data_IF_302842128072
#
_entry.id   IF_302842128072
#
_cell.length_a   1.000
_cell.length_b   1.000
_cell.length_c   1.000
_cell.angle_alpha   90.00
_cell.angle_beta   90.00
_cell.angle_gamma   90.00
#
_symmetry.space_group_name_H-M   'P 1'
#
loop_
_entity.id
_entity.type
_entity.pdbx_description
1 polymer ?
#
# COMPACT_ATOMS: atom_id res chain seq x y z
N UNK A 1 -5.63 50.55 7.46
CA UNK A 1 -5.70 49.48 6.44
C UNK A 1 -4.79 48.52 6.03
N UNK A 2 -4.89 47.30 6.75
CA UNK A 2 -5.62 46.29 5.63
C UNK A 2 -4.67 45.77 4.30
N UNK A 3 -4.24 44.90 3.96
CA UNK A 3 -4.46 43.56 4.29
C UNK A 3 -3.04 42.50 3.97
N UNK A 4 -3.26 42.19 5.08
CA UNK A 4 -2.36 40.84 5.01
C UNK A 4 -3.18 39.71 4.02
N UNK A 5 -1.95 39.80 3.00
CA UNK A 5 -2.10 37.75 2.28
C UNK A 5 -2.15 36.96 2.83
N UNK A 6 -3.07 36.54 3.57
CA UNK A 6 -3.67 35.10 4.28
C UNK A 6 -3.07 34.04 3.15
N UNK A 7 -1.58 34.01 2.90
CA UNK A 7 -1.31 32.55 1.74
C UNK A 7 -2.24 31.32 2.88
N UNK A 8 -2.87 31.35 1.91
CA UNK A 8 -3.94 30.46 1.52
C UNK A 8 -2.86 28.99 1.21
N UNK A 9 -2.33 28.00 2.53
CA UNK A 9 -2.17 26.54 2.55
C UNK A 9 -2.71 25.92 1.93
N UNK A 10 -3.31 25.54 1.17
CA UNK A 10 -4.09 24.71 0.50
C UNK A 10 -2.89 23.27 0.72
N UNK A 11 -3.03 23.01 2.15
CA UNK A 11 -3.29 21.25 2.50
C UNK A 11 -3.82 20.50 2.12
N UNK A 12 -3.89 20.14 0.25
CA UNK A 12 -4.65 18.67 -0.36
C UNK A 12 -3.66 18.10 0.69
N UNK A 13 -4.74 17.43 1.94
CA UNK A 13 -4.42 16.30 2.41
C UNK A 13 -5.06 15.13 1.03
N UNK A 14 -3.83 14.48 0.81
CA UNK A 14 -4.40 13.19 -0.59
C UNK A 14 -4.49 12.19 0.90
N UNK A 15 -5.88 11.85 0.62
CA UNK A 15 -6.07 11.33 2.01
C UNK A 15 -5.53 9.89 1.35
N UNK A 16 -5.04 9.03 1.94
CA UNK A 16 -4.10 7.82 2.06
C UNK A 16 -5.29 6.60 2.68
N UNK A 17 -5.59 5.71 2.50
CA UNK A 17 -6.03 4.33 3.26
C UNK A 17 -5.50 3.75 3.65
N UNK A 18 -5.01 3.32 4.95
CA UNK A 18 -4.24 1.98 5.47
C UNK A 18 -4.53 1.25 6.05
N UNK A 19 -4.14 -0.34 5.71
CA UNK A 19 -4.48 -1.05 6.43
C UNK A 19 -3.58 -2.23 6.93
N UNK A 20 -3.85 -2.87 8.36
CA UNK A 20 -2.80 -3.06 8.92
C UNK A 20 -2.58 -4.62 9.27
N UNK A 21 -2.22 -5.62 9.18
CA UNK A 21 -1.69 -6.79 9.79
C UNK A 21 -0.70 -7.19 10.17
N UNK A 22 -0.89 -8.34 11.73
CA UNK A 22 0.42 -8.95 12.28
C UNK A 22 0.50 -10.00 11.46
N UNK A 23 1.68 -10.61 11.58
CA UNK A 23 1.80 -12.12 10.53
C UNK A 23 3.47 -12.26 11.35
N UNK A 24 2.81 -13.71 11.54
CA UNK A 24 4.30 -14.17 11.98
C UNK A 24 5.00 -15.04 10.82
N UNK A 25 6.21 -14.67 9.94
CA UNK A 25 6.70 -16.22 9.28
C UNK A 25 7.61 -17.01 9.48
N UNK A 26 6.82 -18.17 8.83
CA UNK A 26 6.66 -20.06 9.55
C UNK A 26 8.14 -20.40 9.70
N UNK A 27 7.90 -21.24 10.41
CA UNK A 27 9.68 -21.52 10.97
C UNK A 27 10.52 -20.45 11.95
N UNK A 28 10.47 -19.68 12.24
CA UNK A 28 11.02 -18.48 12.97
C UNK A 28 10.42 -18.40 14.51
N UNK A 29 11.65 -17.75 15.34
CA UNK A 29 11.11 -17.81 16.75
C UNK A 29 11.23 -16.00 16.56
N UNK A 30 11.20 -15.53 15.33
CA UNK A 30 11.47 -13.86 15.43
C UNK A 30 9.76 -13.46 15.85
N UNK A 31 9.91 -12.05 16.63
CA UNK A 31 8.57 -11.54 16.60
C UNK A 31 7.84 -11.47 15.40
N UNK A 32 6.27 -11.16 15.70
CA UNK A 32 5.09 -11.12 14.85
C UNK A 32 6.03 -9.61 13.60
N UNK A 33 5.69 -9.27 13.23
CA UNK A 33 6.21 -8.52 11.95
C UNK A 33 4.36 -7.69 11.64
N UNK A 34 4.39 -6.44 12.01
CA UNK A 34 3.35 -5.43 11.60
C UNK A 34 3.30 -5.09 9.93
N UNK A 35 2.59 -5.90 8.88
CA UNK A 35 2.45 -5.04 8.06
C UNK A 35 1.46 -4.13 7.21
N UNK A 36 1.73 -3.14 7.04
CA UNK A 36 1.07 -2.25 6.60
C UNK A 36 1.17 -1.74 4.84
N UNK A 37 -0.09 -2.13 4.47
CA UNK A 37 -0.60 -1.69 3.05
C UNK A 37 -1.63 -0.50 3.47
N UNK A 38 -0.57 0.85 2.76
CA UNK A 38 -1.51 2.42 2.19
C UNK A 38 -1.34 2.17 0.62
N UNK A 39 -2.53 2.76 0.49
CA UNK A 39 -3.38 3.25 -1.01
C UNK A 39 -3.26 4.52 -0.70
N UNK A 40 -2.40 5.31 -1.29
CA UNK A 40 -2.56 7.15 -1.55
C UNK A 40 -3.96 7.29 -2.58
N UNK A 41 -4.73 7.89 -2.51
CA UNK A 41 -5.96 8.34 -4.16
C UNK A 41 -5.00 9.15 -4.75
N UNK A 42 -3.82 9.77 -4.70
CA UNK A 42 -3.27 10.46 -5.67
C UNK A 42 -2.07 9.90 -6.30
N UNK A 43 -2.09 9.62 -7.30
CA UNK A 43 -1.51 8.19 -8.54
C UNK A 43 -1.97 7.20 -8.13
N UNK A 44 -2.43 6.45 -7.36
CA UNK A 44 -3.33 5.34 -6.94
C UNK A 44 -1.62 4.33 -6.89
N UNK A 45 -0.72 5.14 -5.40
CA UNK A 45 0.66 4.38 -4.77
C UNK A 45 0.17 3.33 -3.96
N UNK A 46 0.95 2.69 -3.97
CA UNK A 46 0.54 1.26 -3.28
C UNK A 46 2.13 1.10 -2.28
N UNK A 47 2.05 1.88 -1.06
CA UNK A 47 2.88 1.50 -0.13
C UNK A 47 2.81 0.16 1.02
N UNK A 48 4.16 -0.92 0.96
CA UNK A 48 3.95 -1.69 2.13
C UNK A 48 5.21 -1.42 2.84
N UNK A 49 4.85 -1.37 4.37
CA UNK A 49 5.54 -1.06 5.46
C UNK A 49 5.73 -2.30 6.19
N UNK A 50 6.76 -2.99 6.67
CA UNK A 50 6.88 -4.06 7.94
C UNK A 50 7.97 -3.60 8.76
N UNK A 51 7.11 -3.61 10.23
CA UNK A 51 7.87 -2.91 11.20
C UNK A 51 8.48 -1.24 11.11
N UNK A 52 8.00 -1.13 10.70
CA UNK A 52 8.27 1.00 10.39
C UNK A 52 8.91 0.73 9.14
N UNK A 53 9.51 -0.31 8.32
CA UNK A 53 10.18 -0.37 7.53
C UNK A 53 9.87 -0.13 5.99
N UNK A 54 9.50 1.05 5.13
CA UNK A 54 9.65 0.93 3.85
C UNK A 54 10.11 -0.09 2.92
N UNK A 55 9.29 -1.08 2.49
CA UNK A 55 9.79 -2.17 2.08
C UNK A 55 9.54 -2.35 0.48
N UNK A 56 7.91 -1.53 0.33
CA UNK A 56 7.33 -1.65 -1.54
C UNK A 56 7.03 -0.08 -1.22
N UNK A 57 7.43 0.43 -2.42
CA UNK A 57 6.45 1.99 -2.65
C UNK A 57 7.03 2.16 -4.30
N UNK A 58 5.50 1.73 -4.45
CA UNK A 58 5.00 1.59 -6.26
C UNK A 58 3.48 2.27 -6.23
N UNK A 59 4.06 2.98 -7.50
CA UNK A 59 2.37 3.74 -8.43
C UNK A 59 1.57 2.78 -9.41
N UNK A 60 0.40 2.67 -9.14
CA UNK A 60 -0.40 1.92 -10.09
C UNK A 60 -0.66 3.21 -11.08
N UNK A 61 0.63 3.64 -11.54
CA UNK A 61 -0.59 4.88 -12.09
C UNK A 61 -0.33 4.02 -13.92
N UNK A 62 -2.16 4.42 -14.14
CA UNK A 62 -2.37 4.08 -15.53
C UNK A 62 -2.20 2.32 -15.86
N UNK A 63 -2.65 1.63 -14.81
CA UNK A 63 -2.55 -0.05 -14.98
C UNK A 63 -4.08 -0.40 -15.49
N UNK A 64 -3.96 -0.40 -17.08
CA UNK A 64 -5.06 -1.62 -17.23
C UNK A 64 -5.73 -3.14 -16.70
N UNK A 65 -4.30 -3.22 -15.75
CA UNK A 65 -4.05 -4.51 -15.33
C UNK A 65 -3.37 -4.96 -14.01
N UNK A 66 -2.77 -5.76 -13.83
CA UNK A 66 -2.24 -5.90 -12.27
C UNK A 66 -1.07 -5.26 -12.17
N UNK A 67 -0.33 -5.33 -11.12
CA UNK A 67 0.74 -4.32 -10.24
C UNK A 67 1.20 -5.88 -9.74
N UNK A 68 2.27 -6.16 -9.94
CA UNK A 68 3.61 -7.11 -9.67
C UNK A 68 4.71 -6.32 -9.10
N UNK A 69 4.84 -6.71 -7.69
CA UNK A 69 6.78 -5.69 -7.52
C UNK A 69 7.28 -6.81 -6.49
N UNK A 70 8.52 -6.90 -6.23
CA UNK A 70 8.72 -8.26 -4.97
C UNK A 70 10.34 -6.97 -5.09
N UNK A 71 10.69 -7.63 -3.40
CA UNK A 71 12.24 -7.18 -2.81
C UNK A 71 12.11 -8.24 -1.82
N UNK A 72 13.38 -7.94 -1.39
CA UNK A 72 13.76 -8.72 0.11
C UNK A 72 14.27 -7.96 1.52
N UNK A 73 13.44 -8.73 2.72
CA UNK A 73 13.36 -7.87 3.74
C UNK A 73 13.78 -9.02 4.48
N UNK A 74 14.61 -8.90 5.64
CA UNK A 74 15.57 -9.56 6.25
C UNK A 74 15.88 -11.22 5.54
N UNK A 75 16.08 -11.18 5.05
CA UNK A 75 16.24 -12.56 4.21
C UNK A 75 14.99 -13.26 3.48
N UNK A 76 13.83 -12.27 3.31
CA UNK A 76 12.76 -13.30 2.73
C UNK A 76 12.13 -11.98 1.71
N UNK A 77 11.92 -13.39 0.65
CA UNK A 77 11.66 -12.58 -0.08
C UNK A 77 9.91 -11.99 -0.21
N UNK A 78 9.75 -10.34 -0.36
CA UNK A 78 8.33 -9.94 -0.22
C UNK A 78 7.85 -9.47 -1.22
N UNK A 79 6.88 -10.11 -1.74
CA UNK A 79 5.92 -9.41 -2.89
C UNK A 79 4.72 -9.02 -2.55
N UNK A 80 4.59 -8.05 -3.38
CA UNK A 80 3.32 -7.18 -3.23
C UNK A 80 2.73 -7.34 -4.73
N UNK A 81 1.03 -8.28 -5.00
CA UNK A 81 0.31 -8.09 -5.95
C UNK A 81 -0.68 -7.36 -5.66
N UNK A 82 -0.99 -6.21 -6.84
CA UNK A 82 -1.92 -5.09 -6.55
C UNK A 82 -3.19 -6.18 -8.25
N UNK A 83 -4.55 -6.07 -8.21
CA UNK A 83 -5.21 -6.36 -8.61
C UNK A 83 -6.40 -5.48 -8.84
N UNK A 84 -6.20 -5.05 -9.94
CA UNK A 84 -7.67 -4.06 -10.40
C UNK A 84 -8.91 -4.95 -10.31
N UNK A 85 -9.99 -4.22 -9.31
CA UNK A 85 -11.15 -5.13 -9.42
C UNK A 85 -11.92 -4.18 -11.00
N UNK A 86 -12.41 -5.00 -11.67
CA UNK A 86 -13.50 -3.98 -12.12
C UNK A 86 -15.10 -3.09 -11.48
N UNK A 87 -14.68 -1.83 -12.33
CA UNK A 87 -15.47 -1.29 -11.65
C UNK A 87 -16.56 -0.56 -12.21
N UNK A 88 -17.42 -1.17 -11.90
CA UNK A 88 -19.02 -0.60 -12.40
C UNK A 88 -18.93 0.83 -12.78
N UNK A 89 -19.62 1.44 -13.98
CA UNK A 89 -19.41 2.72 -14.32
C UNK A 89 -20.19 3.59 -13.35
N UNK A 90 -19.72 4.38 -13.04
CA UNK A 90 -20.25 5.37 -11.89
C UNK A 90 -19.55 4.87 -10.51
N UNK A 91 -18.76 3.93 -10.09
CA UNK A 91 -18.07 3.98 -8.88
C UNK A 91 -16.80 3.95 -8.91
N UNK A 92 -16.06 4.24 -7.56
CA UNK A 92 -14.22 4.42 -7.34
C UNK A 92 -13.81 3.11 -7.66
N UNK A 93 -12.81 3.23 -8.95
CA UNK A 93 -11.72 2.08 -8.54
C UNK A 93 -11.39 0.79 -7.14
N UNK A 94 -11.82 -0.26 -7.68
CA UNK A 94 -11.27 -0.75 -6.60
C UNK A 94 -10.27 -1.62 -6.54
N UNK A 95 -9.32 -1.67 -5.38
CA UNK A 95 -8.15 -2.63 -5.83
C UNK A 95 -7.88 -3.71 -4.58
N UNK A 96 -7.26 -4.85 -5.05
CA UNK A 96 -6.90 -6.09 -4.09
C UNK A 96 -5.48 -5.95 -4.10
N UNK A 97 -4.79 -5.42 -2.99
CA UNK A 97 -3.43 -5.86 -2.15
C UNK A 97 -3.54 -7.15 -1.50
N UNK A 98 -2.33 -8.04 -2.13
CA UNK A 98 -2.10 -9.18 -1.73
C UNK A 98 -0.13 -9.01 -1.34
N UNK A 99 0.09 -8.91 -0.43
CA UNK A 99 1.75 -9.27 -0.01
C UNK A 99 1.76 -11.04 0.11
N UNK A 100 2.90 -11.16 -0.06
CA UNK A 100 3.51 -12.41 -0.19
C UNK A 100 4.87 -12.22 0.36
N UNK A 101 5.20 -13.06 1.89
CA UNK A 101 6.13 -13.36 1.71
C UNK A 101 6.65 -14.93 2.04
N UNK A 102 8.38 -14.98 1.00
CA UNK A 102 8.01 -16.34 0.37
C UNK A 102 7.51 -17.13 -0.29
N UNK A 103 6.70 -16.48 -0.53
CA UNK A 103 5.24 -16.93 -1.57
C UNK A 103 4.15 -17.60 -0.16
N UNK A 104 3.98 -17.22 0.80
CA UNK A 104 2.99 -17.60 1.55
C UNK A 104 2.14 -16.25 1.88
N UNK A 105 0.70 -16.20 1.77
CA UNK A 105 -0.31 -14.97 2.07
C UNK A 105 0.35 -14.54 3.26
N UNK A 106 0.46 -13.40 3.43
CA UNK A 106 0.83 -12.50 4.31
C UNK A 106 -0.06 -11.42 5.03
N UNK A 107 -0.68 -11.15 3.84
CA UNK A 107 -1.76 -10.10 3.91
C UNK A 107 -2.67 -9.83 2.52
N UNK A 108 -3.83 -9.79 2.65
CA UNK A 108 -5.17 -9.19 1.68
C UNK A 108 -5.26 -8.18 1.91
N UNK A 109 -5.82 -7.25 1.20
CA UNK A 109 -6.92 -6.14 1.30
C UNK A 109 -7.41 -5.41 0.34
N UNK A 110 -8.42 -5.37 0.31
CA UNK A 110 -9.51 -4.50 -0.29
C UNK A 110 -9.35 -3.21 -0.21
N UNK A 111 -9.08 -2.02 -1.45
CA UNK A 111 -9.26 -0.98 -1.47
C UNK A 111 -9.90 -0.01 -2.53
#
# INVERSE_FOLDING_TARGET
MRIIPLFLALIVAACAISKVVSYAPPGTDEHSWQINVEKSTIGQRFTVTIDDSTVIQKSAALFTGSLQTQTTYKGYEVKLLVTHLTTYPGYSPRYEATVFVNNDEAAKFTF
#
